data_IF_743876957309
#
_entry.id   IF_743876957309
#
_cell.length_a   1.000
_cell.length_b   1.000
_cell.length_c   1.000
_cell.angle_alpha   90.00
_cell.angle_beta   90.00
_cell.angle_gamma   90.00
#
_symmetry.space_group_name_H-M   'P 1'
#
loop_
_entity.id
_entity.type
_entity.pdbx_description
1 polymer ?
#
# COMPACT_ATOMS: atom_id res chain seq x y z
N UNK A 1 7.07 -7.19 -25.34
CA UNK A 1 8.39 -7.20 -24.84
C UNK A 1 7.77 -6.25 -23.73
N UNK A 2 7.52 -6.49 -22.49
CA UNK A 2 6.98 -5.66 -20.99
C UNK A 2 8.45 -5.01 -20.66
N UNK A 3 8.29 -3.87 -20.28
CA UNK A 3 9.47 -2.55 -20.21
C UNK A 3 9.29 -2.54 -18.58
N UNK A 4 10.78 -2.88 -18.68
CA UNK A 4 11.02 -2.98 -17.31
C UNK A 4 11.63 -1.45 -16.73
N UNK A 5 10.60 -0.63 -16.03
CA UNK A 5 10.95 0.54 -14.97
C UNK A 5 11.00 -0.21 -14.33
N UNK A 6 12.52 0.88 -13.82
CA UNK A 6 12.76 1.01 -12.18
C UNK A 6 12.86 0.71 -11.31
N UNK A 7 14.43 -0.29 -11.23
CA UNK A 7 15.65 0.09 -10.41
C UNK A 7 15.51 -0.43 -9.10
N UNK A 8 16.14 -0.90 -8.78
CA UNK A 8 16.71 -1.90 -7.52
C UNK A 8 16.38 -3.58 -7.52
N UNK A 9 17.44 -4.51 -8.02
CA UNK A 9 16.81 -5.67 -8.34
C UNK A 9 16.03 -6.92 -7.40
N UNK A 10 15.25 -6.23 -6.49
CA UNK A 10 14.43 -6.86 -5.54
C UNK A 10 12.35 -6.64 -6.05
N UNK A 11 12.02 -7.43 -6.97
CA UNK A 11 10.54 -7.42 -7.19
C UNK A 11 9.18 -6.38 -6.20
N UNK A 12 8.52 -5.85 -6.45
CA UNK A 12 7.98 -5.06 -5.44
C UNK A 12 7.10 -6.05 -4.60
N UNK A 13 6.76 -7.11 -4.95
CA UNK A 13 6.12 -8.19 -3.86
C UNK A 13 7.02 -8.34 -2.96
N UNK A 14 8.30 -8.69 -2.85
CA UNK A 14 9.12 -8.87 -1.87
C UNK A 14 9.07 -7.38 -0.94
N UNK A 15 9.17 -6.28 -1.22
CA UNK A 15 9.66 -5.06 -1.05
C UNK A 15 7.87 -4.81 -0.23
N UNK A 16 6.53 -5.35 -0.54
CA UNK A 16 5.82 -5.39 0.18
C UNK A 16 5.56 -6.39 1.34
N UNK A 17 6.03 -7.21 0.95
CA UNK A 17 6.99 -8.41 1.94
C UNK A 17 5.34 -9.92 1.88
N UNK A 18 4.80 -9.77 0.63
CA UNK A 18 4.15 -10.47 0.00
C UNK A 18 4.40 -11.90 0.56
N UNK A 19 3.57 -12.81 1.01
CA UNK A 19 3.94 -14.16 0.88
C UNK A 19 2.90 -14.94 0.02
N UNK A 20 2.94 -16.11 -0.30
CA UNK A 20 2.15 -17.40 -0.47
C UNK A 20 1.23 -18.02 0.22
N UNK A 21 0.11 -17.82 0.10
CA UNK A 21 -0.99 -17.67 0.99
C UNK A 21 -1.65 -16.12 1.05
N UNK A 22 -1.25 -15.22 0.63
CA UNK A 22 -1.57 -13.84 1.51
C UNK A 22 -2.85 -13.55 0.38
N UNK A 23 -3.98 -12.70 1.24
CA UNK A 23 -4.89 -12.14 0.37
C UNK A 23 -4.52 -10.63 0.41
N UNK A 24 -4.43 -10.44 -0.79
CA UNK A 24 -3.72 -8.94 -1.46
C UNK A 24 -5.58 -8.13 -1.82
N UNK A 25 -5.55 -6.96 -1.12
CA UNK A 25 -6.54 -6.14 -1.63
C UNK A 25 -5.80 -4.70 -2.34
N UNK A 26 -5.54 -4.65 -3.42
CA UNK A 26 -5.33 -3.47 -4.32
C UNK A 26 -6.77 -2.04 -4.02
N UNK A 27 -6.35 -1.05 -3.79
CA UNK A 27 -7.75 0.04 -3.43
C UNK A 27 -7.41 0.37 -4.19
N UNK A 28 -8.23 1.36 -5.58
CA UNK A 28 -7.72 2.54 -6.20
C UNK A 28 -6.18 2.02 -7.18
N UNK A 29 -6.16 0.88 -7.20
CA UNK A 29 -4.41 0.59 -7.97
C UNK A 29 -4.19 1.18 -9.04
N UNK A 30 -3.47 1.03 -9.85
CA UNK A 30 -3.38 1.11 -11.51
C UNK A 30 -3.32 -0.13 -11.90
N UNK A 31 -3.74 0.03 -13.09
CA UNK A 31 -4.36 -1.16 -14.07
C UNK A 31 -3.17 -2.69 -13.84
N UNK A 32 -1.42 -1.52 -14.49
CA UNK A 32 -0.32 -2.37 -14.37
C UNK A 32 -0.29 -3.18 -12.81
N UNK A 33 -0.85 -2.97 -11.75
CA UNK A 33 -0.77 -3.38 -10.31
C UNK A 33 -0.19 -5.04 -10.28
N UNK A 34 -1.44 -5.33 -10.99
CA UNK A 34 -1.23 -6.84 -11.11
C UNK A 34 -0.08 -6.95 -11.67
N UNK A 35 0.42 -6.57 -12.70
CA UNK A 35 2.13 -6.91 -13.42
C UNK A 35 2.91 -6.81 -12.50
N UNK A 36 2.74 -5.48 -11.77
CA UNK A 36 4.49 -5.34 -10.57
C UNK A 36 4.44 -6.47 -9.72
N UNK A 37 3.15 -7.00 -9.41
CA UNK A 37 3.70 -8.38 -8.30
C UNK A 37 2.93 -9.50 -8.91
N UNK A 38 3.29 -9.53 -10.16
CA UNK A 38 3.06 -11.05 -10.83
C UNK A 38 3.90 -11.88 -10.31
N UNK A 39 5.04 -11.46 -10.06
CA UNK A 39 6.30 -12.60 -9.86
C UNK A 39 5.74 -13.47 -8.24
N UNK A 40 4.76 -12.26 -7.52
CA UNK A 40 4.32 -13.36 -6.49
C UNK A 40 3.38 -14.45 -6.71
N UNK A 41 4.50 -15.56 -6.40
CA UNK A 41 3.73 -16.95 -6.62
C UNK A 41 2.35 -17.01 -5.00
N UNK A 42 1.25 -17.87 -5.55
CA UNK A 42 0.83 -18.17 -4.57
C UNK A 42 -0.21 -16.89 -3.64
N UNK A 43 0.05 -15.75 -3.90
CA UNK A 43 -0.87 -14.59 -3.56
C UNK A 43 -2.32 -14.57 -4.24
N UNK A 44 -3.39 -14.17 -3.51
CA UNK A 44 -4.51 -13.92 -3.77
C UNK A 44 -5.03 -12.76 -3.74
N UNK A 45 -5.08 -11.99 -4.84
CA UNK A 45 -6.04 -10.53 -5.28
C UNK A 45 -7.63 -10.31 -4.63
N UNK A 46 -7.75 -10.05 -3.78
CA UNK A 46 -9.36 -9.89 -3.48
C UNK A 46 -9.27 -8.40 -3.61
N UNK A 47 -10.78 -8.31 -3.80
CA UNK A 47 -11.75 -7.09 -4.10
C UNK A 47 -12.20 -6.19 -2.25
N UNK A 48 -12.48 -7.56 -2.17
CA UNK A 48 -12.87 -6.95 -0.38
C UNK A 48 -11.94 -7.76 0.79
N UNK A 49 -12.19 -7.08 1.83
CA UNK A 49 -11.14 -8.05 3.17
C UNK A 49 -12.37 -9.12 3.80
N UNK A 50 -11.89 -9.90 5.24
CA UNK A 50 -10.59 -9.60 5.72
C UNK A 50 -9.13 -10.03 4.57
N UNK A 51 -7.73 -9.05 4.66
CA UNK A 51 -6.55 -8.98 3.80
C UNK A 51 -5.65 -8.86 4.68
N UNK A 52 -4.30 -9.47 4.32
CA UNK A 52 -3.65 -9.68 4.87
C UNK A 52 -2.55 -8.58 4.55
N UNK A 53 -2.77 -7.99 3.68
CA UNK A 53 -1.82 -7.31 2.85
C UNK A 53 -3.03 -6.01 2.27
N UNK A 54 -3.34 -5.29 2.66
CA UNK A 54 -4.13 -3.98 2.13
C UNK A 54 -3.19 -3.15 1.46
N UNK A 55 -3.69 -2.25 -0.22
CA UNK A 55 -2.56 -2.00 -0.38
C UNK A 55 -3.83 -0.23 -1.28
N UNK A 56 -3.39 0.79 -0.44
CA UNK A 56 -4.41 1.64 -0.62
C UNK A 56 -3.71 2.92 -1.80
N UNK A 57 -4.41 3.15 -2.46
CA UNK A 57 -3.74 4.27 -3.25
C UNK A 57 -4.35 5.49 -3.67
N UNK A 58 -3.63 6.72 -2.90
CA UNK A 58 -4.38 7.76 -3.30
C UNK A 58 -3.33 8.83 -3.86
N UNK A 59 -4.30 9.13 -4.74
CA UNK A 59 -3.52 11.02 -5.13
C UNK A 59 -3.92 12.03 -4.11
N UNK A 60 -5.34 11.78 -4.12
CA UNK A 60 -5.79 12.89 -3.69
C UNK A 60 -6.32 12.67 -1.89
N UNK A 61 -5.69 13.63 -1.05
CA UNK A 61 -5.79 13.33 0.18
C UNK A 61 -7.43 13.77 0.40
N UNK A 62 -8.32 14.65 -0.12
CA UNK A 62 -10.04 14.19 0.45
C UNK A 62 -10.20 12.30 -0.20
N UNK A 63 -9.51 11.85 -1.18
CA UNK A 63 -9.64 10.11 -0.97
C UNK A 63 -9.06 9.36 0.08
N UNK A 64 -8.16 10.13 0.70
CA UNK A 64 -7.42 9.38 2.07
C UNK A 64 -8.72 9.49 2.89
N UNK A 65 -8.93 10.81 2.87
CA UNK A 65 -9.87 11.10 4.55
C UNK A 65 -10.82 10.30 4.16
N UNK A 66 -11.46 9.86 2.65
CA UNK A 66 -12.77 9.07 2.68
C UNK A 66 -12.74 7.79 2.78
N UNK A 67 -11.31 7.00 2.49
CA UNK A 67 -10.97 5.93 2.09
C UNK A 67 -10.46 4.99 3.66
N UNK A 68 -9.51 6.22 4.00
CA UNK A 68 -8.67 5.26 4.93
C UNK A 68 -9.31 4.32 5.98
N UNK A 69 -10.28 4.91 6.36
CA UNK A 69 -11.11 3.81 7.60
C UNK A 69 -11.25 2.54 6.84
N UNK A 70 -11.97 2.71 5.60
CA UNK A 70 -12.72 1.06 4.88
C UNK A 70 -11.55 0.62 4.64
N UNK A 71 -10.20 1.07 4.31
CA UNK A 71 -8.91 0.38 4.06
C UNK A 71 -8.16 -0.36 5.52
N UNK A 72 -8.70 0.68 6.50
CA UNK A 72 -8.15 0.38 7.97
C UNK A 72 -8.88 -1.39 8.66
N UNK A 73 -10.50 -1.38 7.91
CA UNK A 73 -10.70 -2.26 8.15
C UNK A 73 -11.33 -3.71 7.75
N UNK A 74 -10.25 -3.09 6.62
CA UNK A 74 -10.37 -4.40 5.60
C UNK A 74 -9.21 -5.08 6.21
N UNK A 75 -8.26 -4.51 6.93
CA UNK A 75 -6.69 -5.74 7.04
C UNK A 75 -7.54 -6.34 7.77
N UNK A 76 -6.67 -7.63 8.16
CA UNK A 76 -7.23 -8.77 8.99
C UNK A 76 -6.69 -8.43 10.57
N UNK A 77 -6.58 -8.82 11.46
CA UNK A 77 -5.72 -8.93 12.80
C UNK A 77 -4.44 -9.32 12.65
N UNK A 78 -3.23 -8.15 12.47
CA UNK A 78 -2.37 -8.82 12.76
C UNK A 78 -1.40 -8.83 11.05
N UNK A 79 -2.26 -7.85 10.15
CA UNK A 79 -2.11 -7.91 8.64
C UNK A 79 -1.04 -6.55 8.85
N UNK A 80 -1.17 -6.11 7.31
CA UNK A 80 -0.36 -4.66 7.48
C UNK A 80 -0.95 -3.81 6.10
N UNK A 81 -1.45 -3.23 6.46
CA UNK A 81 -1.47 -1.73 5.30
C UNK A 81 -0.70 -1.21 4.84
N UNK A 82 -0.31 -0.89 3.56
CA UNK A 82 0.37 -0.30 2.53
C UNK A 82 -0.60 0.96 2.13
N UNK A 83 0.15 1.81 2.34
CA UNK A 83 -0.35 3.24 1.27
C UNK A 83 0.25 4.02 0.66
N UNK A 84 -0.26 3.86 -0.64
CA UNK A 84 0.59 4.65 -1.30
C UNK A 84 -0.11 6.03 -2.01
N UNK A 85 1.02 6.45 -2.35
CA UNK A 85 0.96 8.25 -2.80
C UNK A 85 1.68 8.61 -3.85
N UNK A 86 1.15 9.34 -4.70
CA UNK A 86 2.54 10.21 -6.14
C UNK A 86 3.28 10.96 -5.30
N UNK A 87 4.75 10.39 -5.81
CA UNK A 87 5.82 11.45 -5.20
C UNK A 87 5.59 12.70 -5.85
N UNK A 88 5.97 13.66 -4.89
CA UNK A 88 6.19 15.26 -5.62
C UNK A 88 6.71 15.84 -6.74
N UNK A 89 7.79 14.89 -7.05
CA UNK A 89 8.31 14.98 -8.25
C UNK A 89 7.30 14.19 -9.80
N UNK A 90 6.19 13.24 -9.12
CA UNK A 90 5.71 12.96 -10.49
C UNK A 90 4.80 13.53 -10.63
N UNK A 91 4.45 13.71 -12.26
CA UNK A 91 3.02 14.50 -13.05
C UNK A 91 1.77 13.78 -12.32
N UNK A 92 1.44 12.68 -11.70
CA UNK A 92 0.65 12.38 -10.75
C UNK A 92 0.44 12.94 -8.95
N UNK A 93 1.55 13.54 -9.21
CA UNK A 93 1.30 14.66 -7.70
C UNK A 93 -0.20 15.20 -7.66
N UNK A 94 -0.88 15.12 -6.64
CA UNK A 94 -2.26 16.23 -6.69
C UNK A 94 -1.75 17.39 -5.31
N UNK A 95 -2.25 16.39 -4.43
CA UNK A 95 -2.04 17.41 -2.78
C UNK A 95 -1.65 16.51 -1.72
N UNK A 96 -1.53 14.87 -2.11
CA UNK A 96 -1.50 14.00 -0.63
C UNK A 96 0.11 13.90 -0.36
N UNK A 97 0.48 14.33 0.70
CA UNK A 97 2.12 13.39 1.54
C UNK A 97 2.41 12.58 2.17
N UNK A 98 3.53 11.75 2.61
CA UNK A 98 3.87 11.00 3.89
C UNK A 98 3.33 11.80 5.25
N UNK A 99 3.51 13.33 5.08
CA UNK A 99 3.12 13.87 6.39
C UNK A 99 1.32 13.57 6.88
N UNK A 100 0.65 13.69 5.24
CA UNK A 100 -0.62 13.29 5.83
C UNK A 100 -1.53 12.11 5.96
N UNK A 101 -0.24 11.58 5.26
CA UNK A 101 -0.55 9.73 5.96
C UNK A 101 -0.45 9.91 6.97
N UNK A 102 0.72 9.87 8.15
CA UNK A 102 0.80 9.63 9.38
C UNK A 102 -0.19 10.48 10.31
N UNK A 103 -0.19 11.68 10.09
CA UNK A 103 -1.03 12.61 10.35
C UNK A 103 -2.48 11.80 10.64
N UNK A 104 -2.99 11.16 9.54
CA UNK A 104 -4.77 10.75 9.65
C UNK A 104 -4.50 9.17 10.22
N UNK A 105 -3.08 8.39 10.10
CA UNK A 105 -3.27 6.91 10.15
C UNK A 105 -3.00 6.97 11.63
N UNK A 106 -2.24 7.41 11.82
CA UNK A 106 -1.50 7.20 13.30
C UNK A 106 -2.40 6.83 14.75
N UNK A 107 -3.35 8.68 14.32
CA UNK A 107 -4.51 8.61 15.66
C UNK A 107 -5.23 7.23 15.81
N UNK A 108 -5.17 6.39 14.51
CA UNK A 108 -6.28 5.49 14.22
C UNK A 108 -5.65 4.17 15.62
N UNK A 109 -4.49 4.35 15.78
CA UNK A 109 -3.58 3.40 16.78
C UNK A 109 -2.85 1.95 15.87
N UNK A 110 -2.69 2.40 14.28
CA UNK A 110 -1.53 2.32 13.49
C UNK A 110 -0.26 2.96 13.80
N UNK A 111 0.62 1.96 13.36
CA UNK A 111 2.17 2.89 13.70
C UNK A 111 2.82 2.78 12.36
N UNK A 112 3.69 3.61 11.61
CA UNK A 112 4.56 3.51 9.98
C UNK A 112 5.60 2.57 10.75
N UNK A 113 5.95 1.98 9.69
CA UNK A 113 7.27 1.13 10.00
C UNK A 113 8.19 1.43 8.98
N UNK A 114 8.08 1.38 7.72
CA UNK A 114 8.92 1.58 6.78
C UNK A 114 8.21 2.08 5.39
N UNK A 115 8.87 3.51 4.67
CA UNK A 115 8.72 3.54 3.31
C UNK A 115 9.45 3.19 2.56
N UNK A 116 8.70 2.86 1.18
CA UNK A 116 9.50 2.57 -0.21
C UNK A 116 9.29 2.53 -1.41
N UNK A 117 9.38 2.91 -2.16
CA UNK A 117 9.28 3.65 -3.75
C UNK A 117 9.06 2.20 -4.02
N UNK A 118 7.69 2.38 -4.92
CA UNK A 118 6.46 1.44 -5.08
C UNK A 118 7.18 1.69 -6.57
N UNK A 119 7.29 2.43 -7.02
CA UNK A 119 7.43 2.26 -8.54
C UNK A 119 8.30 4.10 -9.05
N UNK A 120 8.73 4.36 -10.06
CA UNK A 120 9.60 5.87 -10.65
C UNK A 120 8.11 7.14 -9.93
N UNK A 121 6.76 6.93 -10.06
CA UNK A 121 5.80 7.69 -9.58
C UNK A 121 5.52 7.68 -8.29
N UNK A 122 5.20 6.46 -7.80
CA UNK A 122 4.51 6.49 -6.35
C UNK A 122 5.74 5.68 -5.48
N UNK A 123 5.65 6.60 -4.47
CA UNK A 123 5.90 5.82 -2.91
C UNK A 123 4.95 5.28 -2.34
N UNK A 124 5.09 4.34 -1.32
CA UNK A 124 4.62 3.48 -0.26
C UNK A 124 4.94 3.31 1.19
N UNK A 125 4.16 3.78 2.40
CA UNK A 125 4.50 3.63 2.85
C UNK A 125 3.57 2.11 3.84
N UNK A 126 4.60 1.66 4.79
CA UNK A 126 3.70 0.28 5.29
C UNK A 126 3.31 1.30 6.65
N UNK A 127 2.35 0.79 7.39
CA UNK A 127 1.60 0.74 8.58
C UNK A 127 1.31 -1.04 9.17
N UNK A 128 1.53 -1.11 10.30
CA UNK A 128 0.97 -2.02 10.89
C UNK A 128 0.51 -1.77 12.38
N UNK A 129 -1.00 -2.36 12.39
CA UNK A 129 -1.80 -2.35 13.69
C UNK A 129 -0.65 -2.66 14.37
N UNK A 130 -1.07 -1.04 15.70
CA UNK A 130 -0.35 -1.39 17.04
C UNK A 130 -1.16 -2.70 18.00
N UNK A 131 -0.25 -2.93 18.15
CA UNK A 131 -0.79 -4.96 19.46
C UNK A 131 -0.78 -3.74 20.53
N UNK A 132 -1.87 -3.36 21.18
CA UNK A 132 -2.23 -3.45 22.42
C UNK A 132 -1.65 -4.29 23.77
N UNK A 133 -0.73 -3.74 24.17
CA UNK A 133 -0.05 -4.19 24.87
C UNK A 133 -1.03 -4.67 26.41
N UNK A 134 -1.76 -5.41 26.42
CA UNK A 134 -2.55 -6.20 27.62
C UNK A 134 -1.66 -6.32 28.56
#
# INVERSE_FOLDING_TARGET
MPQTHGYSGKPLFQKLGMKPGFRVLPINAPDQYSDLVSDAEGVSFVDQGPAELVHLFCAHRAELEAGYQSALDQVEPGGMLWVSWPKKSSKLFVDVTEDDLRTIILPTGWVDVKVCAVDADWSGLKFLKRKAKK
#
